data_IF_528751042357
#
_entry.id   IF_528751042357
#
_cell.length_a   1.000
_cell.length_b   1.000
_cell.length_c   1.000
_cell.angle_alpha   90.00
_cell.angle_beta   90.00
_cell.angle_gamma   90.00
#
_symmetry.space_group_name_H-M   'P 1'
#
loop_
_entity.id
_entity.type
_entity.pdbx_description
1 polymer ?
#
# COMPACT_ATOMS: atom_id res chain seq x y z
N UNK A 1 0.93 -2.30 23.16
CA UNK A 1 2.64 -1.69 22.70
C UNK A 1 3.88 -2.39 22.01
N UNK A 2 4.07 -2.95 21.55
CA UNK A 2 5.39 -3.46 21.33
C UNK A 2 6.33 -2.53 20.05
N UNK A 3 7.57 -2.34 20.55
CA UNK A 3 8.79 -1.75 19.59
C UNK A 3 9.69 -3.22 18.98
N UNK A 4 10.11 -3.22 18.12
CA UNK A 4 10.73 -4.07 17.40
C UNK A 4 11.64 -3.22 16.44
N UNK A 5 12.91 -3.35 16.95
CA UNK A 5 13.84 -2.63 16.21
C UNK A 5 15.34 -3.35 15.89
N UNK A 6 15.75 -3.37 14.94
CA UNK A 6 16.82 -4.25 14.01
C UNK A 6 16.13 -5.42 13.97
N UNK A 7 15.26 -5.44 13.91
CA UNK A 7 15.07 -7.30 13.29
C UNK A 7 15.53 -8.13 12.11
N UNK A 8 16.18 -9.00 12.23
CA UNK A 8 16.75 -9.91 11.00
C UNK A 8 16.09 -11.06 11.17
N UNK A 9 15.14 -11.21 10.44
CA UNK A 9 14.44 -12.10 9.90
C UNK A 9 14.58 -13.22 8.74
N UNK A 10 14.49 -14.21 8.61
CA UNK A 10 14.75 -15.05 7.39
C UNK A 10 13.80 -16.34 7.07
N UNK A 11 13.10 -16.15 6.24
CA UNK A 11 11.73 -17.30 6.49
C UNK A 11 11.19 -17.90 4.90
N UNK A 12 10.60 -18.72 5.17
CA UNK A 12 9.90 -19.51 4.12
C UNK A 12 8.64 -18.94 3.36
N UNK A 13 7.51 -19.19 4.54
CA UNK A 13 6.37 -18.87 3.75
C UNK A 13 5.97 -18.10 5.48
N UNK A 14 4.78 -16.95 5.20
CA UNK A 14 4.10 -16.54 6.24
C UNK A 14 5.50 -15.69 6.86
N UNK A 15 6.00 -14.79 6.56
CA UNK A 15 7.59 -14.36 7.62
C UNK A 15 6.48 -12.91 7.28
N UNK A 16 7.13 -12.56 8.62
CA UNK A 16 6.56 -11.38 9.29
C UNK A 16 7.38 -10.85 10.93
N UNK A 17 7.41 -9.74 10.50
CA UNK A 17 8.96 -9.20 11.98
C UNK A 17 8.38 -9.13 12.87
N UNK A 18 7.07 -8.97 13.01
CA UNK A 18 6.28 -8.86 14.52
C UNK A 18 5.26 -10.59 14.81
N UNK A 19 4.27 -11.02 13.29
CA UNK A 19 3.77 -12.23 13.86
C UNK A 19 3.89 -12.56 12.18
N UNK A 20 3.92 -13.84 12.31
CA UNK A 20 4.37 -14.64 10.73
C UNK A 20 2.56 -14.77 10.12
N UNK A 21 2.08 -15.01 10.98
CA UNK A 21 0.42 -15.26 10.30
C UNK A 21 -0.55 -15.38 11.41
N UNK A 22 -1.88 -14.72 10.92
CA UNK A 22 -3.10 -14.99 11.79
C UNK A 22 -4.17 -15.17 10.95
N UNK A 23 -4.06 -16.66 11.51
CA UNK A 23 -4.74 -17.34 10.74
C UNK A 23 -6.31 -17.82 10.90
N UNK A 24 -6.61 -17.83 12.29
CA UNK A 24 -8.00 -18.36 12.44
C UNK A 24 -8.89 -17.10 13.42
N UNK A 25 -8.87 -16.18 13.23
CA UNK A 25 -9.04 -15.25 14.47
C UNK A 25 -8.98 -13.71 14.14
N UNK A 26 -10.62 -13.67 13.57
CA UNK A 26 -10.96 -12.25 13.18
C UNK A 26 -11.22 -11.12 14.22
N UNK A 27 -11.44 -11.89 15.59
CA UNK A 27 -10.92 -11.06 16.87
C UNK A 27 -9.97 -10.16 17.76
N UNK A 28 -8.84 -10.98 16.97
CA UNK A 28 -7.25 -10.46 17.30
C UNK A 28 -7.53 -8.81 17.05
N UNK A 29 -6.47 -8.36 18.13
CA UNK A 29 -6.42 -6.96 18.09
C UNK A 29 -4.50 -6.56 18.56
N UNK A 30 -3.92 -5.95 17.43
CA UNK A 30 -3.17 -5.33 17.75
C UNK A 30 -2.61 -3.55 17.53
N UNK A 31 -2.47 -3.15 18.37
CA UNK A 31 -2.86 -2.15 18.50
C UNK A 31 -0.86 -1.42 18.98
N UNK A 32 -0.32 -0.03 18.44
CA UNK A 32 0.62 0.93 19.17
C UNK A 32 2.20 -0.19 18.68
N UNK A 33 1.98 -0.77 17.49
CA UNK A 33 3.27 -1.52 17.61
C UNK A 33 4.42 -1.19 16.37
N UNK A 34 5.81 -1.21 16.30
CA UNK A 34 6.21 -0.81 15.20
C UNK A 34 7.33 -1.78 14.84
N UNK A 35 7.71 -2.17 13.89
CA UNK A 35 9.19 -2.93 13.83
C UNK A 35 9.87 -2.35 12.52
N UNK A 36 11.47 -2.62 13.13
CA UNK A 36 12.39 -2.10 11.78
C UNK A 36 13.07 -3.16 11.61
N UNK A 37 14.01 -3.26 10.41
CA UNK A 37 15.25 -3.84 10.30
C UNK A 37 14.94 -5.28 9.10
N UNK A 38 15.25 -5.95 8.52
CA UNK A 38 15.10 -6.53 7.43
C UNK A 38 14.59 -8.17 7.81
N UNK A 39 13.84 -7.94 6.55
CA UNK A 39 12.54 -9.41 6.80
C UNK A 39 12.30 -9.89 5.29
N UNK A 40 12.95 -10.94 5.01
CA UNK A 40 13.41 -11.96 3.65
C UNK A 40 12.32 -13.09 4.27
N UNK A 41 11.69 -13.47 2.33
CA UNK A 41 10.83 -14.69 2.78
C UNK A 41 10.82 -15.22 1.07
N UNK A 42 9.79 -16.41 0.86
CA UNK A 42 9.92 -16.70 -0.24
C UNK A 42 8.14 -16.69 -0.65
N UNK A 43 7.21 -16.40 -0.09
CA UNK A 43 5.95 -16.49 0.21
C UNK A 43 5.40 -15.57 1.37
N UNK A 44 4.65 -14.96 0.97
CA UNK A 44 4.01 -13.96 2.00
C UNK A 44 4.45 -13.37 3.22
N UNK A 45 5.17 -12.35 2.78
CA UNK A 45 6.54 -11.38 3.36
C UNK A 45 6.11 -10.10 3.95
N UNK A 46 5.74 -9.83 4.87
CA UNK A 46 5.56 -8.73 4.97
C UNK A 46 6.54 -8.04 6.59
N UNK A 47 6.94 -6.57 6.32
CA UNK A 47 7.51 -6.29 7.53
C UNK A 47 6.94 -6.67 8.83
N UNK A 48 5.87 -6.30 8.89
CA UNK A 48 4.98 -6.84 10.48
C UNK A 48 4.32 -8.28 10.58
N UNK A 49 4.03 -8.65 9.33
CA UNK A 49 2.91 -9.78 9.06
C UNK A 49 2.99 -10.45 7.45
N UNK A 50 3.33 -11.70 7.79
CA UNK A 50 3.25 -12.50 6.54
C UNK A 50 2.05 -12.50 6.26
N UNK A 51 0.68 -12.93 7.07
CA UNK A 51 -0.25 -13.54 7.06
C UNK A 51 -1.15 -12.53 7.74
N UNK A 52 -2.62 -11.53 7.98
CA UNK A 52 -3.10 -10.56 8.45
C UNK A 52 -4.57 -10.92 8.45
N UNK A 53 -4.59 -11.46 10.24
CA UNK A 53 -6.62 -11.06 10.02
C UNK A 53 -6.69 -10.70 11.25
N UNK A 54 -7.91 -10.34 11.32
CA UNK A 54 -8.39 -9.31 12.28
C UNK A 54 -8.36 -7.71 12.37
N UNK A 55 -7.85 -7.29 13.43
CA UNK A 55 -7.83 -6.10 13.53
C UNK A 55 -6.19 -5.19 14.06
N UNK A 56 -5.59 -4.61 13.17
CA UNK A 56 -4.57 -3.42 13.55
C UNK A 56 -4.92 -2.25 13.25
N UNK A 57 -4.59 -1.51 14.47
CA UNK A 57 -4.07 0.35 14.52
C UNK A 57 -3.24 0.83 14.55
N UNK A 58 -2.81 1.44 14.61
CA UNK A 58 -1.53 2.69 14.87
C UNK A 58 -0.67 2.07 14.98
N UNK A 59 -0.45 1.15 14.09
CA UNK A 59 0.76 0.08 13.91
C UNK A 59 1.79 0.66 12.66
N UNK A 60 3.12 0.62 12.48
CA UNK A 60 4.15 1.44 11.57
C UNK A 60 5.27 0.16 11.49
N UNK A 61 5.91 0.34 10.31
CA UNK A 61 6.64 -0.34 9.60
C UNK A 61 7.71 0.66 9.09
N UNK A 62 9.25 0.25 9.27
CA UNK A 62 10.35 0.74 8.59
C UNK A 62 11.41 -0.57 8.37
N UNK A 63 11.05 -0.79 7.17
CA UNK A 63 11.50 -2.29 7.12
C UNK A 63 12.04 -2.28 5.48
N UNK A 64 13.18 -3.22 5.34
CA UNK A 64 13.47 -3.37 4.08
C UNK A 64 13.04 -4.95 3.74
N UNK A 65 11.89 -5.03 3.14
CA UNK A 65 11.26 -6.42 3.13
C UNK A 65 11.59 -6.60 1.54
N UNK A 66 12.29 -8.37 1.71
CA UNK A 66 12.56 -9.08 0.29
C UNK A 66 12.55 -10.52 0.10
N UNK A 67 11.05 -10.65 -0.31
CA UNK A 67 10.73 -11.96 -0.81
C UNK A 67 11.64 -12.43 -2.10
N UNK A 68 12.08 -13.60 -2.06
CA UNK A 68 12.63 -14.58 -3.18
C UNK A 68 11.48 -14.84 -4.53
N UNK A 69 12.57 -15.01 -5.30
CA UNK A 69 12.02 -15.89 -6.72
C UNK A 69 10.72 -16.59 -6.55
N UNK A 70 9.62 -16.89 -6.41
CA UNK A 70 8.22 -17.32 -6.75
C UNK A 70 6.91 -16.88 -6.01
N UNK A 71 7.48 -15.78 -4.96
CA UNK A 71 6.83 -15.39 -3.94
C UNK A 71 5.48 -14.61 -4.57
N UNK A 72 4.88 -14.80 -3.82
CA UNK A 72 2.99 -14.26 -4.54
C UNK A 72 2.88 -13.30 -3.60
N UNK A 73 3.09 -13.02 -2.18
CA UNK A 73 2.25 -11.58 -1.99
C UNK A 73 3.68 -11.39 -0.94
N UNK A 74 4.07 -9.72 -1.50
CA UNK A 74 5.13 -8.91 -0.35
C UNK A 74 4.50 -7.53 -0.16
N UNK A 75 4.60 -7.14 1.13
CA UNK A 75 4.18 -6.14 1.28
C UNK A 75 4.77 -5.25 2.55
N UNK A 76 4.67 -3.75 2.69
CA UNK A 76 5.79 -3.11 3.67
C UNK A 76 4.74 -3.83 5.28
N UNK A 77 3.74 -3.52 4.95
CA UNK A 77 3.06 -3.73 6.66
C UNK A 77 2.78 -5.48 6.61
N UNK A 78 2.04 -5.92 5.10
CA UNK A 78 1.78 -7.27 5.22
C UNK A 78 1.69 -7.69 3.86
N UNK A 79 1.97 -9.13 3.89
CA UNK A 79 2.28 -10.07 3.02
C UNK A 79 0.84 -10.04 2.39
N UNK A 80 0.54 -11.02 2.72
CA UNK A 80 -1.25 -11.16 2.50
C UNK A 80 -2.30 -11.08 3.66
N UNK A 81 -3.29 -9.97 3.57
CA UNK A 81 -4.38 -9.96 4.48
C UNK A 81 -6.25 -10.52 3.99
N UNK A 82 -6.68 -11.33 5.23
CA UNK A 82 -8.10 -11.88 5.01
C UNK A 82 -8.84 -10.99 5.54
N UNK A 83 -9.92 -10.74 5.65
CA UNK A 83 -11.32 -10.22 6.71
C UNK A 83 -10.43 -8.96 7.38
N UNK A 84 -9.54 -8.56 7.15
CA UNK A 84 -8.89 -7.77 8.62
C UNK A 84 -9.27 -5.72 8.09
N UNK A 85 -9.21 -5.60 9.37
CA UNK A 85 -9.55 -4.23 9.52
C UNK A 85 -8.34 -3.22 9.61
N UNK A 86 -7.73 -2.76 9.02
CA UNK A 86 -6.50 -2.06 9.40
C UNK A 86 -6.52 -0.38 9.36
N UNK A 87 -6.37 -0.10 10.37
CA UNK A 87 -6.80 1.73 10.27
C UNK A 87 -5.17 2.23 10.67
N UNK A 88 -5.14 3.58 10.50
CA UNK A 88 -3.92 4.40 10.75
C UNK A 88 -2.57 3.46 10.94
N UNK A 89 -2.38 2.84 9.65
CA UNK A 89 -1.21 2.56 9.78
C UNK A 89 -0.38 2.39 8.41
N UNK A 90 0.58 2.17 8.55
CA UNK A 90 2.24 2.96 7.59
C UNK A 90 3.22 1.97 7.29
N UNK A 91 4.16 2.33 6.03
CA UNK A 91 5.09 1.17 5.92
C UNK A 91 5.78 2.43 5.41
N UNK A 92 7.56 2.69 5.96
CA UNK A 92 8.62 3.09 5.58
C UNK A 92 9.17 2.02 4.73
N UNK A 93 10.55 2.36 3.85
CA UNK A 93 11.61 1.25 3.64
C UNK A 93 11.56 0.64 1.95
N UNK A 94 11.50 -0.18 1.90
CA UNK A 94 11.80 -0.60 0.60
C UNK A 94 11.09 -1.94 0.91
N UNK A 95 10.03 -2.65 -0.07
CA UNK A 95 9.67 -3.66 -0.68
C UNK A 95 10.38 -4.46 -2.13
N UNK A 96 10.61 -5.32 -2.18
CA UNK A 96 10.93 -6.36 -3.36
C UNK A 96 10.02 -7.48 -3.19
N UNK A 97 9.39 -7.91 -4.35
CA UNK A 97 8.88 -9.24 -4.62
C UNK A 97 8.69 -10.21 -6.20
N UNK A 98 7.89 -10.36 -6.43
CA UNK A 98 7.98 -11.03 -7.61
C UNK A 98 6.28 -10.35 -7.97
N UNK A 99 5.38 -11.61 -7.25
CA UNK A 99 3.94 -11.64 -8.23
C UNK A 99 3.42 -10.36 -7.44
N UNK A 100 2.49 -10.11 -6.30
CA UNK A 100 1.69 -8.72 -5.78
C UNK A 100 2.73 -8.25 -5.33
N UNK A 101 3.25 -7.43 -5.12
CA UNK A 101 4.20 -5.61 -4.39
C UNK A 101 3.35 -5.00 -4.24
N UNK A 102 3.32 -5.20 -2.66
CA UNK A 102 2.56 -3.29 -2.22
C UNK A 102 3.64 -2.27 -1.26
N UNK A 103 3.50 -1.27 -1.29
CA UNK A 103 3.98 -0.29 -0.60
C UNK A 103 3.86 -0.96 1.30
N UNK A 104 2.78 -1.17 1.11
CA UNK A 104 1.86 -1.58 2.55
C UNK A 104 1.25 -2.72 2.23
N UNK A 105 0.47 -3.12 1.50
CA UNK A 105 0.12 -4.48 1.48
C UNK A 105 0.38 -5.08 0.38
N UNK A 106 0.66 -6.14 0.33
CA UNK A 106 0.94 -7.45 -0.92
C UNK A 106 -0.29 -7.75 -1.73
N UNK A 107 -1.13 -8.43 -0.93
CA UNK A 107 -2.96 -8.44 -1.87
C UNK A 107 -3.69 -8.35 -0.24
N UNK A 108 -4.87 -8.22 -0.70
CA UNK A 108 -6.05 -8.17 0.66
C UNK A 108 -7.30 -9.22 -0.13
N UNK A 109 -7.66 -10.04 0.57
CA UNK A 109 -8.73 -10.50 0.49
C UNK A 109 -10.24 -9.90 1.59
N UNK A 110 -11.35 -9.09 1.08
CA UNK A 110 -12.48 -8.88 2.36
C UNK A 110 -11.82 -7.71 2.88
N UNK A 111 -10.94 -6.65 2.69
CA UNK A 111 -10.44 -6.06 4.55
C UNK A 111 -11.15 -4.76 4.45
N UNK A 112 -11.17 -4.17 5.29
CA UNK A 112 -11.54 -2.74 5.42
C UNK A 112 -10.58 -1.66 5.93
N UNK A 113 -10.17 -0.82 4.90
CA UNK A 113 -8.44 -0.07 5.29
C UNK A 113 -8.99 0.92 5.19
N UNK A 114 -8.41 2.22 6.57
CA UNK A 114 -8.58 3.20 6.29
C UNK A 114 -7.52 4.49 7.03
N UNK A 115 -7.21 5.41 6.46
CA UNK A 115 -6.14 6.28 7.08
C UNK A 115 -4.98 5.83 7.12
N UNK A 116 -4.76 4.88 6.05
CA UNK A 116 -3.31 4.49 5.62
C UNK A 116 -2.96 5.19 4.67
N UNK A 117 -1.31 4.58 5.28
CA UNK A 117 -0.10 5.37 3.67
C UNK A 117 1.11 4.76 3.76
N UNK A 118 1.51 4.34 2.79
CA UNK A 118 3.14 4.13 2.38
C UNK A 118 4.19 5.10 1.41
N UNK A 119 5.10 4.63 2.27
CA UNK A 119 6.38 5.59 1.68
C UNK A 119 7.30 4.97 1.50
N UNK A 120 7.11 4.39 0.54
CA UNK A 120 8.34 3.04 0.54
C UNK A 120 8.85 2.94 -1.43
N UNK A 121 10.24 2.08 -0.97
CA UNK A 121 10.77 2.19 -2.48
C UNK A 121 10.15 0.66 -3.04
N UNK A 122 9.62 0.46 -3.89
CA UNK A 122 8.72 -0.35 -3.94
C UNK A 122 8.90 -1.59 -5.80
N UNK A 123 9.42 -2.49 -5.66
CA UNK A 123 10.54 -2.58 -6.95
C UNK A 123 9.82 -4.33 -7.23
N UNK A 124 9.49 -4.58 -8.05
CA UNK A 124 9.90 -6.65 -8.85
C UNK A 124 10.74 -6.93 -9.43
N UNK A 125 10.91 -8.26 -8.83
CA UNK A 125 12.23 -9.14 -9.28
C UNK A 125 11.57 -9.50 -10.88
N UNK A 126 13.17 -8.75 -11.48
CA UNK A 126 12.67 -8.93 -13.16
C UNK A 126 12.86 -10.01 -14.11
N UNK A 127 13.03 -11.47 -12.86
CA UNK A 127 13.17 -12.59 -13.83
C UNK A 127 11.82 -13.16 -14.63
N UNK A 128 10.61 -13.21 -14.33
CA UNK A 128 9.74 -14.45 -15.14
C UNK A 128 8.23 -14.19 -14.71
N UNK A 129 7.47 -13.00 -13.70
CA UNK A 129 5.98 -12.89 -14.02
C UNK A 129 5.84 -12.22 -15.08
N UNK A 130 5.02 -13.15 -15.75
CA UNK A 130 3.83 -12.40 -16.94
C UNK A 130 2.96 -11.79 -16.29
N UNK A 131 2.55 -11.60 -15.11
CA UNK A 131 1.56 -11.23 -14.33
C UNK A 131 1.74 -10.66 -13.17
N UNK A 132 2.55 -9.87 -12.95
CA UNK A 132 3.07 -8.96 -11.83
C UNK A 132 1.94 -8.07 -11.45
N UNK A 133 2.08 -7.81 -10.24
CA UNK A 133 0.55 -6.42 -9.44
C UNK A 133 1.89 -6.26 -8.98
N UNK A 134 1.83 -4.50 -8.82
CA UNK A 134 2.95 -4.00 -8.24
C UNK A 134 2.02 -2.51 -7.95
N UNK A 135 1.89 -1.97 -6.66
CA UNK A 135 1.74 -0.79 -6.68
C UNK A 135 2.33 -0.26 -5.57
N UNK A 136 2.28 1.26 -5.61
CA UNK A 136 2.72 1.96 -4.42
C UNK A 136 1.92 1.97 -3.09
N UNK A 137 0.76 1.37 -3.09
CA UNK A 137 0.11 1.13 -1.57
C UNK A 137 -0.32 -0.02 -1.52
N UNK A 138 -0.95 -1.00 -2.54
CA UNK A 138 -1.24 -2.59 -2.21
C UNK A 138 -0.60 -2.99 -4.12
N UNK A 139 -0.58 -4.21 -4.17
CA UNK A 139 0.05 -5.41 -5.02
C UNK A 139 -1.57 -5.60 -5.88
N UNK A 140 -2.45 -6.12 -4.89
CA UNK A 140 -4.01 -6.32 -5.44
C UNK A 140 -5.12 -6.60 -4.01
N UNK A 141 -5.62 -5.37 -4.86
CA UNK A 141 -6.92 -5.26 -3.69
C UNK A 141 -8.26 -6.49 -4.10
N UNK A 142 -8.69 -7.22 -3.68
CA UNK A 142 -9.96 -8.09 -3.93
C UNK A 142 -10.88 -8.64 -3.16
N UNK A 143 -11.67 -9.03 -3.71
CA UNK A 143 -13.08 -9.60 -3.01
C UNK A 143 -13.54 -8.90 -2.19
N UNK A 144 -14.01 -7.86 -2.42
CA UNK A 144 -14.96 -7.25 -1.53
C UNK A 144 -13.79 -6.25 -0.67
N UNK A 145 -12.79 -5.70 -0.73
CA UNK A 145 -11.97 -5.25 -0.12
C UNK A 145 -12.73 -3.87 -0.28
N UNK A 146 -12.28 -2.83 0.89
CA UNK A 146 -12.92 -1.34 1.08
C UNK A 146 -11.46 -0.48 1.51
N UNK A 147 -10.70 0.48 0.23
CA UNK A 147 -9.93 0.81 0.99
C UNK A 147 -10.53 2.77 0.89
N UNK A 148 -10.72 3.22 2.26
CA UNK A 148 -10.86 4.72 2.24
C UNK A 148 -9.82 5.69 2.70
N UNK A 149 -9.59 7.35 2.37
CA UNK A 149 -8.41 8.15 3.01
C UNK A 149 -7.20 7.66 3.48
N UNK A 150 -6.55 7.29 2.04
CA UNK A 150 -5.43 6.38 2.41
C UNK A 150 -4.52 6.57 1.30
N UNK A 151 -3.01 6.98 0.84
CA UNK A 151 -2.46 7.55 -0.19
C UNK A 151 -0.67 6.87 -0.13
N UNK A 152 0.16 7.18 -1.02
CA UNK A 152 1.04 6.78 -1.59
C UNK A 152 1.86 7.49 -1.87
N UNK A 153 3.16 7.60 -1.53
CA UNK A 153 3.84 8.77 -2.11
C UNK A 153 5.13 7.76 -2.33
N UNK A 154 5.00 6.17 -2.61
CA UNK A 154 5.83 5.30 -2.58
C UNK A 154 6.62 5.23 -4.35
N UNK A 155 7.78 5.36 -4.34
CA UNK A 155 8.34 5.23 -5.66
C UNK A 155 8.08 3.71 -6.12
N UNK A 156 7.76 3.71 -7.48
CA UNK A 156 7.41 1.88 -8.24
C UNK A 156 7.93 1.64 -9.43
N UNK A 157 8.66 0.69 -9.18
CA UNK A 157 9.66 -0.44 -10.53
C UNK A 157 8.95 -1.20 -10.70
N UNK A 158 8.28 -1.81 -11.70
CA UNK A 158 8.06 -3.22 -11.97
C UNK A 158 7.99 -3.37 -13.98
N UNK A 159 7.33 -4.33 -13.99
CA UNK A 159 7.68 -5.09 -15.27
C UNK A 159 5.85 -5.22 -16.14
N UNK A 160 4.83 -5.37 -15.46
CA UNK A 160 3.66 -5.28 -15.63
C UNK A 160 2.40 -4.39 -15.67
N UNK A 161 1.80 -5.18 -14.54
CA UNK A 161 0.16 -3.94 -13.81
C UNK A 161 1.57 -3.00 -12.60
N UNK A 162 1.38 -1.85 -13.32
CA UNK A 162 1.99 -1.08 -12.39
C UNK A 162 1.67 -0.18 -11.89
N UNK A 163 1.25 0.64 -10.58
CA UNK A 163 1.00 2.03 -10.77
C UNK A 163 0.98 2.43 -9.54
N UNK A 164 1.20 3.97 -9.49
CA UNK A 164 1.15 4.63 -8.08
C UNK A 164 0.29 4.16 -6.76
N UNK A 165 -0.37 3.41 -6.56
CA UNK A 165 -1.66 3.09 -5.65
C UNK A 165 -1.54 1.77 -5.48
N UNK A 166 -2.28 1.48 -6.87
CA UNK A 166 -2.70 -0.13 -7.19
C UNK A 166 -2.45 -0.54 -7.83
N UNK A 167 -1.68 -1.98 -8.24
CA UNK A 167 -1.46 -2.91 -9.35
C UNK A 167 -2.82 -3.54 -10.36
N UNK A 168 -3.76 -4.20 -8.98
CA UNK A 168 -4.80 -4.40 -9.33
C UNK A 168 -6.08 -4.39 -8.98
N UNK A 169 -7.34 -3.58 -8.84
CA UNK A 169 -8.03 -3.79 -8.19
C UNK A 169 -9.43 -4.70 -9.35
N UNK A 170 -9.60 -5.96 -7.79
CA UNK A 170 -11.11 -6.76 -8.21
C UNK A 170 -11.95 -6.54 -7.54
N UNK A 171 -13.11 -6.24 -7.85
CA UNK A 171 -14.75 -6.55 -6.64
C UNK A 171 -14.22 -5.79 -6.04
N UNK A 172 -13.97 -4.89 -5.74
CA UNK A 172 -13.99 -3.67 -4.75
C UNK A 172 -13.65 -1.95 -4.92
N UNK A 173 -13.56 -1.49 -3.50
CA UNK A 173 -13.98 0.46 -3.39
C UNK A 173 -12.58 0.69 -3.18
N UNK A 174 -12.06 1.84 -4.04
CA UNK A 174 -11.37 2.96 -3.47
C UNK A 174 -12.07 4.08 -4.14
N UNK A 175 -11.99 5.01 -2.35
CA UNK A 175 -12.35 5.99 -2.21
C UNK A 175 -11.31 6.91 -1.53
N UNK A 176 -11.27 8.42 -1.79
CA UNK A 176 -10.45 9.37 -1.11
C UNK A 176 -9.33 9.25 -1.04
N UNK A 177 -8.94 8.14 -2.06
CA UNK A 177 -7.68 8.11 -2.13
C UNK A 177 -5.97 8.92 -3.28
N UNK A 178 -5.05 9.00 -2.39
CA UNK A 178 -3.97 9.53 -3.75
C UNK A 178 -2.73 8.60 -4.29
N UNK A 179 -2.20 8.80 -4.96
CA UNK A 179 -0.60 8.45 -5.60
C UNK A 179 0.23 9.89 -5.52
N UNK A 180 1.44 9.61 -5.35
CA UNK A 180 2.49 10.40 -5.69
C UNK A 180 3.67 10.02 -6.24
N UNK A 181 3.80 9.22 -6.19
CA UNK A 181 5.41 8.65 -6.06
C UNK A 181 5.56 8.04 -7.64
N UNK A 182 6.75 8.39 -8.37
CA UNK A 182 7.15 7.85 -9.56
C UNK A 182 6.81 6.61 -9.60
N UNK A 183 6.11 6.62 -11.11
CA UNK A 183 5.91 5.13 -11.65
C UNK A 183 6.97 4.57 -12.90
N UNK A 184 7.77 4.14 -12.97
CA UNK A 184 8.31 3.09 -13.82
C UNK A 184 7.79 2.02 -14.20
N UNK A 185 7.17 1.40 -15.39
CA UNK A 185 7.13 0.31 -16.28
C UNK A 185 7.44 0.02 -17.52
N UNK A 186 7.68 -1.24 -17.73
CA UNK A 186 7.31 -1.48 -18.59
C UNK A 186 6.38 -2.33 -19.75
N UNK A 187 5.34 -1.94 -18.68
CA UNK A 187 4.00 -3.02 -19.30
C UNK A 187 3.46 -2.08 -18.90
N UNK A 188 1.70 -2.91 -18.68
CA UNK A 188 0.24 -2.40 -17.90
C UNK A 188 0.92 -1.58 -17.20
N UNK A 189 0.36 0.11 -17.03
CA UNK A 189 0.60 0.69 -16.07
C UNK A 189 -0.34 1.87 -16.03
N UNK A 190 -0.40 2.39 -14.72
CA UNK A 190 -1.37 3.57 -14.38
C UNK A 190 -0.64 4.01 -13.14
N UNK A 191 -1.43 5.69 -13.14
CA UNK A 191 -0.46 6.65 -12.09
C UNK A 191 -1.94 6.41 -10.92
N UNK A 192 -2.65 5.82 -10.94
CA UNK A 192 -3.49 5.21 -9.62
C UNK A 192 -3.39 4.02 -9.56
N UNK A 193 -4.25 3.86 -10.36
CA UNK A 193 -4.69 1.87 -10.58
C UNK A 193 -4.50 1.55 -11.89
N UNK A 194 -3.58 0.49 -12.20
CA UNK A 194 -2.85 -0.15 -13.96
C UNK A 194 -4.26 -0.80 -14.02
N UNK A 195 -5.07 -2.25 -13.29
CA UNK A 195 -6.08 -2.59 -14.09
C UNK A 195 -7.30 -2.86 -13.04
N UNK A 196 -7.98 -2.95 -13.27
CA UNK A 196 -9.90 -3.21 -12.95
C UNK A 196 -10.22 -4.70 -13.39
N UNK A 197 -10.72 -5.53 -12.31
CA UNK A 197 -11.91 -6.47 -12.58
C UNK A 197 -12.96 -6.86 -12.17
N UNK A 198 -13.64 -7.42 -12.57
CA UNK A 198 -15.15 -7.50 -12.06
C UNK A 198 -15.89 -6.00 -11.69
N UNK A 199 -16.64 -5.98 -10.30
CA UNK A 199 -17.26 -5.03 -10.07
C UNK A 199 -16.23 -4.13 -9.15
N UNK A 200 -15.87 -3.00 -10.03
CA UNK A 200 -15.24 -2.05 -8.90
C UNK A 200 -15.66 -0.48 -9.09
N UNK A 201 -14.96 0.22 -7.73
CA UNK A 201 -15.91 1.49 -7.56
C UNK A 201 -14.57 2.43 -7.02
N UNK A 202 -14.15 3.36 -8.02
CA UNK A 202 -13.11 5.01 -8.13
C UNK A 202 -13.56 5.98 -7.77
N UNK A 203 -13.74 6.19 -6.51
CA UNK A 203 -14.73 7.91 -6.10
C UNK A 203 -13.11 8.55 -5.48
N UNK A 204 -13.23 10.36 -6.08
CA UNK A 204 -12.21 11.07 -5.55
C UNK A 204 -10.95 10.86 -5.29
N UNK A 205 -10.41 10.07 -6.40
CA UNK A 205 -9.06 8.93 -6.12
C UNK A 205 -8.17 10.10 -7.70
N UNK A 206 -6.84 10.35 -6.73
CA UNK A 206 -6.41 11.15 -7.59
C UNK A 206 -4.73 10.80 -8.11
N UNK A 207 -4.29 10.99 -8.33
CA UNK A 207 -2.72 10.91 -8.91
C UNK A 207 -1.99 12.11 -9.88
N UNK A 208 -0.76 11.96 -8.79
CA UNK A 208 0.13 13.20 -9.32
C UNK A 208 0.55 12.77 -11.22
N UNK A 209 0.01 13.49 -11.83
CA UNK A 209 0.75 13.55 -13.63
C UNK A 209 1.96 13.77 -13.41
N UNK A 210 2.62 14.63 -12.93
CA UNK A 210 4.10 15.04 -12.93
C UNK A 210 4.92 14.32 -12.36
N UNK A 211 4.74 13.39 -11.73
CA UNK A 211 5.64 12.87 -10.86
C UNK A 211 5.56 11.50 -11.14
N UNK A 212 4.62 10.30 -11.77
CA UNK A 212 4.12 9.39 -12.21
C UNK A 212 4.53 9.36 -13.69
N UNK A 213 4.34 10.53 -14.17
CA UNK A 213 4.13 10.35 -15.54
C UNK A 213 2.94 10.16 -16.33
N UNK A 214 2.37 9.82 -16.03
CA UNK A 214 1.24 8.97 -16.46
C UNK A 214 0.26 10.10 -16.65
N UNK A 215 -0.73 9.89 -17.26
CA UNK A 215 -2.01 10.75 -18.03
C UNK A 215 -3.24 9.52 -17.99
N UNK A 216 -3.34 8.52 -17.60
CA UNK A 216 -4.72 7.82 -17.59
C UNK A 216 -6.09 8.06 -17.12
N UNK A 217 -6.91 7.38 -17.71
CA UNK A 217 -8.01 8.60 -16.82
C UNK A 217 -9.07 7.28 -16.63
N UNK A 218 -10.15 7.14 -15.51
CA UNK A 218 -10.89 6.49 -15.49
C UNK A 218 -10.92 5.30 -14.39
N UNK A 219 -9.05 5.07 -13.76
CA UNK A 219 -8.39 4.35 -12.95
C UNK A 219 -7.79 5.45 -11.84
N UNK A 220 -8.44 6.49 -11.57
CA UNK A 220 -8.01 7.63 -11.05
C UNK A 220 -8.24 9.09 -11.43
N UNK A 221 -8.18 9.89 -10.79
CA UNK A 221 -8.23 11.25 -11.87
C UNK A 221 -6.91 11.62 -11.87
N UNK A 222 -6.28 12.08 -12.78
CA UNK A 222 -5.05 13.01 -13.37
C UNK A 222 -4.82 14.36 -12.16
N UNK A 223 -4.14 14.78 -11.57
CA UNK A 223 -3.59 16.11 -11.29
C UNK A 223 -2.65 16.57 -11.10
N UNK A 224 -2.01 17.78 -11.86
CA UNK A 224 -0.66 18.28 -11.84
C UNK A 224 -0.01 18.03 -10.26
N UNK A 225 1.34 18.42 -9.64
CA UNK A 225 1.26 18.45 -8.41
C UNK A 225 1.22 19.53 -8.04
N UNK A 226 0.65 21.10 -8.21
CA UNK A 226 0.19 21.98 -8.29
C UNK A 226 -1.40 22.09 -7.99
N UNK A 227 -2.18 21.33 -8.37
CA UNK A 227 -3.65 21.34 -8.48
C UNK A 227 -3.60 20.13 -7.22
N UNK A 228 -2.78 19.27 -7.16
CA UNK A 228 -2.19 18.09 -5.73
C UNK A 228 -2.12 19.12 -4.43
N UNK A 229 -1.36 20.14 -4.47
CA UNK A 229 -1.13 20.58 -3.63
C UNK A 229 -2.08 22.34 -3.01
N UNK A 230 -3.36 22.01 -3.87
CA UNK A 230 -4.31 22.82 -3.58
C UNK A 230 -5.40 22.50 -2.78
N UNK A 231 -5.85 23.20 -2.31
CA UNK A 231 -6.98 22.26 -1.08
C UNK A 231 -7.98 22.24 -1.54
N UNK A 232 -8.52 23.47 -2.67
CA UNK A 232 -9.52 24.01 -3.15
C UNK A 232 -10.13 22.74 -4.10
N UNK A 233 -9.41 21.65 -4.41
CA UNK A 233 -9.58 20.43 -5.78
C UNK A 233 -9.90 19.22 -4.71
N UNK A 234 -10.57 19.55 -2.97
CA UNK A 234 -10.66 17.86 -2.20
C UNK A 234 -11.79 18.26 -1.59
N UNK A 235 -13.06 18.72 -2.37
CA UNK A 235 -14.04 18.95 -1.54
C UNK A 235 -14.92 18.31 -1.30
N UNK A 236 -14.83 16.58 -1.46
CA UNK A 236 -15.44 15.69 -1.11
C UNK A 236 -14.67 14.99 0.15
N UNK A 237 -13.63 15.66 0.50
CA UNK A 237 -12.91 14.92 1.08
C UNK A 237 -12.97 15.84 2.91
N UNK A 238 -13.28 14.94 4.45
CA UNK A 238 -13.12 15.52 5.29
C UNK A 238 -12.29 15.95 5.85
N UNK A 239 -11.89 17.41 5.62
CA UNK A 239 -10.73 18.20 5.56
C UNK A 239 -10.81 18.76 7.06
N UNK A 240 -11.90 18.33 8.12
CA UNK A 240 -12.00 18.64 9.37
C UNK A 240 -11.10 17.50 10.44
N UNK A 241 -11.39 16.25 10.26
CA UNK A 241 -11.11 15.23 11.26
C UNK A 241 -10.49 14.32 10.24
N UNK A 242 -10.34 14.30 9.19
CA UNK A 242 -9.50 12.94 8.57
C UNK A 242 -8.25 13.54 7.83
N UNK A 243 -7.88 14.91 6.82
CA UNK A 243 -7.09 15.12 6.15
C UNK A 243 -6.60 17.02 6.52
N UNK A 244 -5.29 16.99 6.16
CA UNK A 244 -4.91 18.53 6.32
C UNK A 244 -3.99 18.43 4.98
N UNK A 245 -4.01 19.79 4.68
CA UNK A 245 -3.16 20.15 3.93
C UNK A 245 -2.14 21.27 4.32
N UNK A 246 -1.01 21.38 3.81
CA UNK A 246 0.39 22.45 4.47
C UNK A 246 1.26 22.08 3.80
N UNK A 247 1.77 23.56 2.81
CA UNK A 247 3.40 23.79 2.28
C UNK A 247 4.28 23.13 2.60
N UNK A 248 4.25 22.80 4.12
CA UNK A 248 5.31 22.26 5.05
C UNK A 248 5.45 20.78 5.82
N UNK A 249 4.44 20.18 5.11
CA UNK A 249 4.15 18.85 5.67
C UNK A 249 3.79 18.11 4.29
N UNK A 250 4.46 17.01 4.56
CA UNK A 250 4.24 16.19 3.11
C UNK A 250 4.23 16.45 1.98
N UNK A 251 5.79 17.50 1.61
CA UNK A 251 5.49 18.17 0.46
C UNK A 251 4.76 18.94 -0.14
N UNK A 252 3.52 19.80 0.86
CA UNK A 252 2.58 20.18 0.45
C UNK A 252 1.14 19.16 -0.28
N UNK A 253 1.15 17.78 -0.04
CA UNK A 253 0.44 17.37 -0.58
C UNK A 253 -0.71 17.00 0.41
N UNK A 254 -2.08 16.57 0.70
CA UNK A 254 -2.42 16.47 1.72
C UNK A 254 -2.08 15.52 2.23
N UNK A 255 -2.61 15.41 3.94
CA UNK A 255 -1.53 14.46 5.00
C UNK A 255 -3.09 14.02 5.66
N UNK A 256 -3.27 13.14 6.80
CA UNK A 256 -3.44 12.30 7.19
C UNK A 256 -3.58 13.10 8.97
N UNK A 257 -4.36 13.66 9.46
CA UNK A 257 -4.51 14.26 10.86
C UNK A 257 -3.79 13.71 11.70
N UNK A 258 -4.11 12.32 12.18
CA UNK A 258 -4.29 11.80 13.45
C UNK A 258 -3.57 10.01 13.43
N UNK A 259 -2.55 10.26 12.20
CA UNK A 259 -1.45 9.18 12.32
C UNK A 259 -0.44 9.57 13.23
N UNK A 260 0.19 7.82 13.55
CA UNK A 260 1.42 7.98 14.83
C UNK A 260 2.76 8.53 14.26
N UNK A 261 3.33 10.02 14.92
CA UNK A 261 4.18 10.37 14.49
C UNK A 261 5.45 9.83 14.31
N UNK A 262 6.05 10.09 12.83
CA UNK A 262 7.20 9.45 12.44
C UNK A 262 8.55 9.23 13.85
#
# INVERSE_FOLDING_TARGET
DLHLTGVDMIGREYVGGLIGGITADDTSLIENCSVTGHIAGTSSTGGMFGGLRGTVTNCHTDTIVSAGVGAWYTGGLAGFASSATITKCFAFGSVTGQYAVGGLLGTTEGCSINQCYAFADVNSLTEVAESSMIGGFAGWLQAGSTVADCYSRSIVDGKNSVAGFCGQLADSTVERCYSTGAVTSSGTHGGFIALTYGITSITHCYYDSDTSQCSDTGNGDPMTTAEMQDWENYNEWDLTAVWNISPAINDGYPYLRNTPAE
#
